data_IF_301814857801
#
_entry.id   IF_301814857801
#
_cell.length_a   1.000
_cell.length_b   1.000
_cell.length_c   1.000
_cell.angle_alpha   90.00
_cell.angle_beta   90.00
_cell.angle_gamma   90.00
#
_symmetry.space_group_name_H-M   'P 1'
#
loop_
_entity.id
_entity.type
_entity.pdbx_description
1 polymer ?
#
# COMPACT_ATOMS: atom_id res chain seq x y z
N UNK A 1 6.58 -22.45 14.06
CA UNK A 1 5.45 -22.62 13.34
C UNK A 1 6.41 -22.16 12.30
N UNK A 2 6.27 -22.47 11.47
CA UNK A 2 7.50 -22.27 9.63
C UNK A 2 6.64 -21.20 9.25
N UNK A 3 7.44 -20.24 8.60
CA UNK A 3 6.69 -19.25 7.38
C UNK A 3 5.97 -20.38 6.41
N UNK A 4 6.31 -21.40 5.83
CA UNK A 4 5.46 -21.77 4.95
C UNK A 4 4.42 -22.42 5.38
N UNK A 5 4.64 -22.69 6.71
CA UNK A 5 3.61 -24.13 7.13
C UNK A 5 2.19 -22.16 7.52
N UNK A 6 2.79 -21.19 8.48
CA UNK A 6 1.67 -20.12 8.84
C UNK A 6 1.58 -19.40 7.33
N UNK A 7 1.47 -19.62 6.59
CA UNK A 7 1.12 -19.33 5.07
C UNK A 7 -0.03 -20.13 4.15
N UNK A 8 0.27 -21.63 4.67
CA UNK A 8 -0.92 -22.24 4.26
C UNK A 8 -2.07 -21.88 4.73
N UNK A 9 -1.77 -21.92 6.50
CA UNK A 9 -2.77 -21.93 7.30
C UNK A 9 -3.75 -20.64 6.93
N UNK A 10 -2.81 -19.25 6.98
CA UNK A 10 -3.35 -17.73 6.70
C UNK A 10 -4.44 -18.24 5.36
N UNK A 11 -3.67 -18.28 4.55
CA UNK A 11 -4.34 -18.45 3.23
C UNK A 11 -5.78 -19.23 3.37
N UNK A 12 -6.01 -20.31 3.69
CA UNK A 12 -6.97 -21.31 3.98
C UNK A 12 -7.89 -20.54 5.14
N UNK A 13 -7.61 -19.59 5.62
CA UNK A 13 -8.41 -18.56 6.89
C UNK A 13 -9.28 -17.38 5.72
N UNK A 14 -8.12 -17.14 4.67
CA UNK A 14 -8.65 -15.68 3.94
C UNK A 14 -9.43 -16.40 2.53
N UNK A 15 -10.35 -16.96 2.87
CA UNK A 15 -10.61 -17.55 1.11
C UNK A 15 -11.94 -16.75 1.35
N UNK A 16 -12.21 -15.46 1.98
CA UNK A 16 -13.59 -14.43 1.41
C UNK A 16 -12.56 -13.66 0.63
N UNK A 17 -11.27 -13.22 0.84
CA UNK A 17 -10.30 -12.50 -0.12
C UNK A 17 -10.42 -12.62 -1.48
N UNK A 18 -10.31 -11.59 -2.24
CA UNK A 18 -10.21 -11.66 -3.96
C UNK A 18 -8.52 -12.41 -3.86
N UNK A 19 -7.62 -11.88 -2.70
CA UNK A 19 -6.50 -12.69 -2.80
C UNK A 19 -5.61 -13.01 -1.92
N UNK A 20 -6.24 -13.85 -1.38
CA UNK A 20 -6.07 -15.06 -0.29
C UNK A 20 -4.09 -14.80 0.17
N UNK A 21 -4.06 -15.54 -1.33
CA UNK A 21 -2.42 -15.76 -0.56
C UNK A 21 -1.71 -14.32 -1.03
N UNK A 22 -1.83 -13.39 -1.57
CA UNK A 22 -0.71 -12.01 -1.75
C UNK A 22 -1.41 -11.28 -0.27
N UNK A 23 -2.45 -11.77 0.29
CA UNK A 23 -2.56 -10.94 1.40
C UNK A 23 -2.00 -11.31 2.82
N UNK A 24 -1.80 -13.02 2.84
CA UNK A 24 -1.08 -13.47 3.77
C UNK A 24 0.83 -13.38 3.66
N UNK A 25 1.19 -12.98 2.41
CA UNK A 25 2.58 -12.81 2.01
C UNK A 25 2.84 -11.19 2.14
N UNK A 26 1.77 -10.75 2.46
CA UNK A 26 2.24 -9.23 3.10
C UNK A 26 2.44 -8.89 4.19
N UNK A 27 0.98 -9.54 5.07
CA UNK A 27 1.27 -9.85 6.30
C UNK A 27 2.46 -10.17 6.62
N UNK A 28 2.94 -11.67 6.48
CA UNK A 28 4.14 -12.12 6.72
C UNK A 28 5.33 -11.50 6.26
N UNK A 29 5.71 -10.80 5.32
CA UNK A 29 6.54 -9.61 5.03
C UNK A 29 6.64 -8.29 6.21
N UNK A 30 4.98 -7.95 6.36
CA UNK A 30 5.41 -6.79 7.33
C UNK A 30 5.66 -6.83 9.14
N UNK A 31 5.54 -8.42 9.53
CA UNK A 31 5.80 -8.73 10.63
C UNK A 31 6.96 -9.18 10.81
N UNK A 32 7.87 -9.93 9.51
CA UNK A 32 9.15 -10.50 9.77
C UNK A 32 9.77 -9.41 9.35
N UNK A 33 9.48 -8.17 8.79
CA UNK A 33 10.75 -7.58 7.97
C UNK A 33 11.61 -8.69 6.90
N UNK A 34 11.28 -9.40 6.02
CA UNK A 34 11.65 -9.92 5.28
C UNK A 34 10.66 -9.93 3.92
N UNK A 35 11.79 -9.80 2.65
CA UNK A 35 10.89 -9.87 1.12
C UNK A 35 10.62 -11.08 0.96
N UNK A 36 9.26 -11.03 -0.07
CA UNK A 36 8.79 -12.09 -0.77
C UNK A 36 9.59 -13.26 -1.31
N UNK A 37 11.12 -12.44 -2.28
CA UNK A 37 11.74 -13.70 -2.38
C UNK A 37 11.93 -14.74 -1.33
N UNK A 38 13.07 -13.75 -0.05
CA UNK A 38 13.37 -14.40 0.96
C UNK A 38 12.51 -15.67 1.48
N UNK A 39 10.82 -15.09 1.64
CA UNK A 39 9.92 -15.81 2.66
C UNK A 39 10.01 -17.13 1.61
N UNK A 40 9.86 -17.32 0.14
CA UNK A 40 9.74 -18.00 -0.81
C UNK A 40 10.78 -18.72 -0.90
N UNK A 41 12.12 -18.65 -0.71
CA UNK A 41 12.93 -19.26 -0.74
C UNK A 41 13.58 -20.01 0.93
N UNK A 42 13.21 -19.49 1.83
CA UNK A 42 13.73 -19.92 2.89
C UNK A 42 12.47 -20.11 3.92
N UNK A 43 11.19 -20.71 3.60
CA UNK A 43 10.18 -21.10 3.84
C UNK A 43 9.84 -21.97 5.29
N UNK A 44 10.82 -22.33 5.81
CA UNK A 44 11.19 -23.61 6.79
C UNK A 44 11.77 -22.38 8.25
N UNK A 45 11.99 -21.06 7.76
CA UNK A 45 12.75 -20.14 8.79
C UNK A 45 11.56 -20.28 9.88
N UNK A 46 11.54 -20.15 11.18
CA UNK A 46 10.81 -20.42 12.06
C UNK A 46 10.14 -18.83 12.92
N UNK A 47 9.23 -18.87 12.77
CA UNK A 47 8.68 -17.72 13.63
C UNK A 47 8.68 -17.65 15.04
N UNK A 48 8.85 -16.30 15.73
CA UNK A 48 8.89 -16.29 17.09
C UNK A 48 7.65 -16.33 17.65
N UNK A 49 7.44 -16.10 18.78
CA UNK A 49 6.11 -16.55 19.29
C UNK A 49 5.44 -14.95 19.35
N UNK A 50 5.84 -14.10 19.55
CA UNK A 50 5.83 -12.85 19.33
C UNK A 50 5.30 -12.11 17.65
N UNK A 51 5.86 -12.87 16.85
CA UNK A 51 5.97 -12.83 15.58
C UNK A 51 4.14 -13.43 15.18
N UNK A 52 4.70 -14.56 15.95
CA UNK A 52 3.19 -15.60 15.72
C UNK A 52 1.75 -14.47 15.91
N UNK A 53 1.82 -14.39 17.30
CA UNK A 53 1.05 -13.53 17.84
C UNK A 53 0.62 -11.85 17.26
N UNK A 54 1.48 -11.32 16.78
CA UNK A 54 0.82 -10.34 15.85
C UNK A 54 0.72 -10.59 14.40
N UNK A 55 0.95 -11.74 14.07
CA UNK A 55 0.34 -12.30 12.80
C UNK A 55 -1.32 -12.27 13.16
N UNK A 56 -1.58 -13.96 14.08
CA UNK A 56 -2.94 -13.93 14.80
C UNK A 56 -3.50 -12.57 14.74
N UNK A 57 -3.23 -11.70 15.25
CA UNK A 57 -4.36 -10.35 15.54
C UNK A 57 -4.32 -9.73 14.12
N UNK A 58 -3.45 -9.78 13.20
CA UNK A 58 -3.74 -9.00 12.10
C UNK A 58 -4.62 -9.83 10.93
N UNK A 59 -4.17 -11.28 11.21
CA UNK A 59 -5.16 -12.13 10.13
C UNK A 59 -6.60 -12.33 10.77
N UNK A 60 -6.81 -12.07 12.19
CA UNK A 60 -8.24 -11.90 12.38
C UNK A 60 -8.60 -10.56 12.44
N UNK A 61 -8.46 -9.22 11.99
CA UNK A 61 -8.59 -7.97 11.46
C UNK A 61 -8.80 -8.06 10.28
N UNK A 62 -8.12 -8.78 9.15
CA UNK A 62 -8.04 -8.89 8.03
C UNK A 62 -9.15 -9.86 7.39
N UNK A 63 -9.32 -11.01 8.09
CA UNK A 63 -10.64 -11.77 7.75
C UNK A 63 -12.39 -11.37 8.31
N UNK A 64 -12.02 -10.59 9.22
CA UNK A 64 -12.79 -9.69 9.42
C UNK A 64 -13.29 -8.43 8.53
N UNK A 65 -12.87 -8.13 7.30
CA UNK A 65 -12.80 -7.45 6.36
C UNK A 65 -12.13 -6.43 6.69
N UNK A 66 -11.32 -6.20 7.40
CA UNK A 66 -9.93 -4.77 7.41
C UNK A 66 -9.59 -4.94 5.90
N UNK A 67 -9.06 -3.42 5.08
CA UNK A 67 -8.62 -3.61 4.15
C UNK A 67 -7.08 -3.75 4.67
N UNK A 68 -6.27 -4.79 3.53
CA UNK A 68 -5.15 -4.98 4.16
C UNK A 68 -3.65 -3.90 4.25
N UNK A 69 -4.38 -2.48 3.39
CA UNK A 69 -3.63 -1.58 3.34
C UNK A 69 -3.70 -0.79 4.68
N UNK A 70 -4.75 -0.81 5.39
CA UNK A 70 -4.97 -0.15 6.82
C UNK A 70 -3.93 -0.90 7.76
N UNK A 71 -4.20 -2.16 7.58
CA UNK A 71 -3.35 -3.39 8.52
C UNK A 71 -2.05 -3.14 8.14
N UNK A 72 -1.40 -2.75 7.83
CA UNK A 72 0.42 -2.36 7.12
C UNK A 72 0.71 -1.12 7.10
N UNK A 73 -0.65 -0.19 6.89
CA UNK A 73 -0.22 1.36 6.76
C UNK A 73 0.27 1.85 5.64
N UNK A 74 0.73 1.04 4.85
CA UNK A 74 1.45 1.23 3.35
C UNK A 74 0.44 0.74 1.93
N UNK A 75 0.50 1.72 0.98
CA UNK A 75 0.16 0.93 -0.06
C UNK A 75 0.82 1.25 -1.19
N UNK A 76 1.72 0.48 -1.97
CA UNK A 76 2.02 0.91 -3.11
C UNK A 76 1.26 1.22 -4.78
N UNK A 77 1.48 2.36 -4.54
CA UNK A 77 0.84 3.23 -5.60
C UNK A 77 2.14 4.05 -6.86
N UNK A 78 2.17 3.85 -8.38
CA UNK A 78 3.04 4.05 -9.07
C UNK A 78 4.57 3.93 -9.07
N UNK A 79 4.51 2.83 -8.21
CA UNK A 79 6.04 2.22 -7.87
C UNK A 79 6.57 2.86 -6.36
N UNK A 80 5.43 3.50 -6.02
CA UNK A 80 5.96 4.39 -4.50
C UNK A 80 5.44 4.48 -2.99
N UNK A 81 6.10 3.46 -2.54
CA UNK A 81 5.09 3.09 -0.89
C UNK A 81 4.74 4.35 -0.67
N UNK A 82 3.35 4.51 -0.36
CA UNK A 82 2.86 5.75 0.20
C UNK A 82 1.86 5.22 1.70
N UNK A 83 2.35 6.12 2.52
CA UNK A 83 1.31 5.74 3.78
C UNK A 83 0.13 6.30 3.73
N UNK A 84 -0.76 4.83 4.09
CA UNK A 84 -2.41 4.91 3.79
C UNK A 84 -3.14 5.28 5.45
N UNK A 85 -4.15 5.92 5.56
CA UNK A 85 -4.78 5.96 6.79
C UNK A 85 -6.22 5.88 6.17
N UNK A 86 -7.60 5.35 7.78
CA UNK A 86 -8.82 5.57 7.46
C UNK A 86 -9.19 6.68 6.70
N UNK A 87 -8.46 7.71 7.03
CA UNK A 87 -8.64 9.29 6.75
C UNK A 87 -8.75 9.53 5.64
N UNK A 88 -8.51 8.45 4.44
CA UNK A 88 -8.66 8.59 3.11
C UNK A 88 -8.71 7.64 2.51
N UNK A 89 -9.26 7.79 0.77
CA UNK A 89 -9.72 6.75 -0.05
C UNK A 89 -8.29 6.19 -0.39
N UNK A 90 -8.11 4.46 0.15
CA UNK A 90 -6.44 3.94 -0.50
C UNK A 90 -6.39 4.33 -1.95
N UNK A 91 -5.50 4.75 -2.34
CA UNK A 91 -4.92 4.60 -3.96
C UNK A 91 -5.53 3.23 -4.65
N UNK A 92 -6.13 3.36 -5.65
CA UNK A 92 -6.38 1.77 -6.76
C UNK A 92 -5.57 2.00 -7.72
N UNK A 93 -5.35 0.94 -8.23
CA UNK A 93 -4.82 0.27 -9.31
C UNK A 93 -4.83 1.47 -10.66
N UNK A 94 -6.50 1.09 -10.69
CA UNK A 94 -6.84 1.88 -12.14
C UNK A 94 -6.49 3.56 -11.67
N UNK A 95 -6.56 4.08 -11.15
CA UNK A 95 -5.78 5.67 -10.97
C UNK A 95 -4.75 5.40 -11.56
N UNK A 96 -3.86 4.83 -11.92
CA UNK A 96 -2.28 5.23 -12.48
C UNK A 96 -2.95 5.31 -13.91
N UNK A 97 -4.10 4.72 -14.33
CA UNK A 97 -4.22 4.74 -15.94
C UNK A 97 -4.20 6.70 -16.29
N UNK A 98 -4.89 7.04 -14.43
CA UNK A 98 -5.06 8.63 -14.56
C UNK A 98 -4.00 9.39 -15.04
N UNK A 99 -3.00 8.68 -14.42
CA UNK A 99 -1.31 9.64 -14.59
C UNK A 99 -0.87 9.05 -15.20
N UNK A 100 -1.27 7.88 -16.46
CA UNK A 100 -0.96 8.41 -17.76
C UNK A 100 -1.43 8.77 -18.67
N UNK A 101 -2.06 8.86 -18.61
CA UNK A 101 -3.03 10.15 -19.56
C UNK A 101 -3.05 11.46 -19.28
N UNK A 102 -2.64 11.58 -17.71
CA UNK A 102 -2.28 12.83 -17.50
C UNK A 102 -0.84 13.25 -18.30
N UNK A 103 -0.04 12.03 -18.26
CA UNK A 103 1.38 12.24 -18.42
C UNK A 103 1.51 12.65 -20.28
N UNK A 104 0.90 12.10 -20.70
CA UNK A 104 0.47 11.94 -22.39
C UNK A 104 -0.15 13.24 -23.13
N UNK A 105 -0.76 14.15 -21.72
CA UNK A 105 -1.37 15.82 -22.15
C UNK A 105 -0.65 16.59 -21.65
N UNK A 106 0.54 16.44 -20.33
CA UNK A 106 0.91 17.39 -19.98
C UNK A 106 1.82 18.56 -21.26
N UNK A 107 2.22 19.70 -21.58
CA UNK A 107 3.45 20.11 -22.38
C UNK A 107 4.49 19.81 -22.14
N UNK A 108 4.88 20.01 -22.52
CA UNK A 108 6.91 19.39 -23.33
C UNK A 108 7.46 20.73 -21.91
N UNK A 109 6.73 21.63 -21.81
CA UNK A 109 7.97 22.71 -21.27
C UNK A 109 7.46 22.47 -19.74
N UNK A 110 7.77 23.32 -18.31
CA UNK A 110 7.40 23.03 -17.37
C UNK A 110 5.80 23.57 -17.25
N UNK A 111 5.21 23.27 -16.28
CA UNK A 111 3.86 23.18 -16.01
C UNK A 111 3.27 23.73 -15.00
N UNK A 112 2.33 23.82 -14.80
CA UNK A 112 1.58 24.22 -13.04
C UNK A 112 1.11 22.79 -13.28
N UNK A 113 0.72 22.27 -12.23
CA UNK A 113 -0.37 21.36 -11.93
C UNK A 113 -1.15 21.24 -10.59
N UNK A 114 -2.54 21.51 -10.66
CA UNK A 114 -2.92 21.32 -9.27
C UNK A 114 -3.84 19.96 -9.24
N UNK A 115 -4.09 19.15 -8.06
CA UNK A 115 -4.83 18.19 -7.70
C UNK A 115 -5.88 18.31 -6.51
N UNK A 116 -6.57 18.61 -7.11
CA UNK A 116 -7.60 19.21 -5.77
C UNK A 116 -8.36 17.50 -5.57
N UNK A 117 -8.56 17.16 -3.95
CA UNK A 117 -8.60 16.42 -3.28
C UNK A 117 -7.76 15.24 -3.56
N UNK A 118 -6.71 15.56 -3.02
CA UNK A 118 -5.53 14.74 -3.49
C UNK A 118 -5.49 13.30 -2.02
N UNK A 119 -6.37 12.98 -1.35
CA UNK A 119 -6.20 12.48 -0.06
C UNK A 119 -4.98 11.62 0.37
N UNK A 120 -4.28 10.75 -0.38
CA UNK A 120 -2.69 10.54 0.12
C UNK A 120 -1.74 11.19 -0.09
N UNK A 121 -2.07 12.18 -1.87
CA UNK A 121 -1.48 12.76 -2.20
C UNK A 121 -0.69 11.42 -3.44
N UNK A 122 -1.16 10.43 -3.52
CA UNK A 122 -1.09 9.54 -4.49
C UNK A 122 -0.86 9.71 -6.38
N UNK A 123 -1.50 11.01 -6.93
CA UNK A 123 -2.10 11.34 -7.91
C UNK A 123 -0.40 12.53 -8.50
N UNK A 124 -0.64 13.10 -6.92
CA UNK A 124 0.51 14.39 -7.19
C UNK A 124 1.81 14.02 -7.17
N UNK A 125 2.32 13.04 -6.29
CA UNK A 125 3.60 12.88 -6.38
C UNK A 125 4.22 11.96 -7.09
N UNK A 126 3.15 11.03 -7.79
CA UNK A 126 3.31 10.19 -9.17
C UNK A 126 3.67 10.68 -10.41
N UNK A 127 3.04 12.46 -10.40
CA UNK A 127 2.98 13.50 -11.33
C UNK A 127 4.48 14.01 -10.71
N UNK A 128 4.84 14.33 -9.60
CA UNK A 128 6.15 14.99 -9.28
C UNK A 128 7.30 13.75 -9.90
N UNK A 129 6.92 12.94 -9.44
CA UNK A 129 8.52 12.10 -9.97
C UNK A 129 8.40 11.49 -11.20
N UNK A 130 7.80 11.98 -12.76
CA UNK A 130 7.71 11.72 -13.61
C UNK A 130 8.29 12.86 -14.11
N UNK A 131 7.78 14.07 -13.49
CA UNK A 131 7.99 15.68 -14.14
C UNK A 131 8.42 16.42 -12.85
N UNK A 132 9.50 16.35 -12.62
CA UNK A 132 10.26 16.98 -11.48
C UNK A 132 10.61 18.36 -11.88
N UNK A 133 10.16 18.90 -13.17
CA UNK A 133 10.28 20.27 -13.66
C UNK A 133 9.23 21.04 -13.30
N UNK A 134 8.16 20.08 -13.16
CA UNK A 134 6.76 20.53 -12.95
C UNK A 134 6.85 20.86 -11.56
N UNK A 135 5.80 22.24 -11.66
CA UNK A 135 5.11 22.75 -9.83
C UNK A 135 3.43 22.48 -9.63
N UNK A 136 3.83 20.91 -8.80
CA UNK A 136 2.16 20.72 -8.13
C UNK A 136 1.99 21.23 -6.99
N UNK A 137 0.83 21.46 -6.89
CA UNK A 137 -0.08 21.59 -5.70
C UNK A 137 -0.88 20.86 -5.65
N UNK A 138 -1.19 20.48 -4.24
CA UNK A 138 -1.96 19.12 -4.03
C UNK A 138 -3.05 20.07 -2.97
N UNK A 139 -3.87 20.02 -3.20
CA UNK A 139 -5.03 20.27 -1.97
C UNK A 139 -6.28 19.21 -1.51
N UNK A 140 -6.62 19.32 0.00
CA UNK A 140 -7.55 18.68 -0.03
C UNK A 140 -8.63 19.16 1.63
N UNK A 141 -9.55 18.68 1.48
CA UNK A 141 -10.44 20.00 2.39
C UNK A 141 -10.89 19.17 3.73
N UNK A 142 -10.15 17.98 4.01
CA UNK A 142 -9.49 17.03 5.41
C UNK A 142 -8.22 17.88 6.15
N UNK A 143 -7.98 18.03 6.73
CA UNK A 143 -6.88 18.44 7.54
C UNK A 143 -6.01 16.99 7.78
N UNK A 144 -6.92 15.64 8.16
CA UNK A 144 -6.37 14.91 8.11
C UNK A 144 -5.92 14.10 6.76
N UNK A 145 -6.08 14.30 5.87
CA UNK A 145 -5.11 14.14 4.56
C UNK A 145 -4.70 14.91 4.23
N UNK A 146 -4.06 16.39 4.21
CA UNK A 146 -3.62 17.03 4.33
C UNK A 146 -2.23 16.43 4.98
N UNK A 147 -2.38 16.22 6.54
CA UNK A 147 -1.20 16.01 7.14
C UNK A 147 -0.71 14.32 6.35
N UNK A 148 -1.17 13.26 6.23
CA UNK A 148 -1.00 12.05 5.33
C UNK A 148 -0.14 12.22 4.06
N UNK A 149 -0.89 13.47 3.21
CA UNK A 149 -0.36 13.79 1.98
C UNK A 149 1.24 14.44 2.17
N UNK A 150 1.32 15.33 3.01
CA UNK A 150 2.70 15.87 3.67
C UNK A 150 4.04 14.81 4.19
N UNK A 151 2.84 14.06 5.04
CA UNK A 151 4.30 12.57 5.45
C UNK A 151 4.47 11.96 4.12
N UNK A 152 3.96 11.82 3.00
CA UNK A 152 4.10 10.72 1.86
C UNK A 152 5.03 11.69 1.19
#
# INVERSE_FOLDING_TARGET
MEYQHWLREAISQLQASESPRRDAEILLEHVTGRGRTFILAFGETQLTDEQCQQLDALLTRRRDGEPIAHLTGVREFWSLPLFVSPATLIPRPDTECLVEQALARLPEQPCRILDLGTGTGAIALALASERPDCEIIAVDRMPDAVSLAQRN
#
